data_IF_439727235067
#
_entry.id   IF_439727235067
#
_cell.length_a   1.000
_cell.length_b   1.000
_cell.length_c   1.000
_cell.angle_alpha   90.00
_cell.angle_beta   90.00
_cell.angle_gamma   90.00
#
_symmetry.space_group_name_H-M   'P 1'
#
loop_
_entity.id
_entity.type
_entity.pdbx_description
1 polymer ?
#
# COMPACT_ATOMS: atom_id res chain seq x y z
N UNK A 1 -6.93 6.94 -15.10
CA UNK A 1 -5.83 6.41 -14.09
C UNK A 1 -6.21 5.58 -13.13
N UNK A 2 -5.57 4.68 -12.30
CA UNK A 2 -6.01 3.63 -11.33
C UNK A 2 -5.04 3.56 -10.29
N UNK A 3 -5.15 3.47 -9.30
CA UNK A 3 -3.98 2.66 -8.41
C UNK A 3 -4.21 1.19 -8.14
N UNK A 4 -2.79 0.85 -8.38
CA UNK A 4 -2.82 -0.45 -8.45
C UNK A 4 -1.56 -1.15 -7.23
N UNK A 5 -1.40 -0.22 -6.59
CA UNK A 5 -0.51 -0.81 -5.67
C UNK A 5 -0.13 0.43 -4.54
N UNK A 6 -0.37 -0.03 -3.32
CA UNK A 6 0.01 1.01 -1.84
C UNK A 6 1.62 0.07 -1.56
N UNK A 7 2.23 1.24 -0.73
CA UNK A 7 3.47 1.05 -0.42
C UNK A 7 3.78 1.87 0.67
N UNK A 8 4.19 1.19 2.07
CA UNK A 8 4.75 2.62 3.08
C UNK A 8 5.46 1.46 3.88
N UNK A 9 6.31 2.40 4.97
CA UNK A 9 7.08 1.79 5.63
C UNK A 9 6.84 2.78 7.22
N UNK A 10 7.10 2.39 8.07
CA UNK A 10 6.71 2.80 9.44
C UNK A 10 8.03 2.91 9.77
N UNK A 11 8.63 4.12 10.13
CA UNK A 11 9.65 4.16 10.93
C UNK A 11 9.91 4.52 12.55
N UNK A 12 10.69 4.68 13.09
CA UNK A 12 10.68 5.02 14.70
C UNK A 12 11.75 6.40 14.45
N UNK A 13 11.94 7.14 15.49
CA UNK A 13 12.73 8.26 15.93
C UNK A 13 14.17 8.39 15.07
N UNK A 14 14.58 7.40 15.61
CA UNK A 14 16.04 6.94 14.58
C UNK A 14 16.01 6.53 12.77
N UNK A 15 15.24 6.16 12.82
CA UNK A 15 14.65 6.18 11.23
C UNK A 15 15.09 4.65 10.86
N UNK A 16 14.87 3.75 11.83
CA UNK A 16 14.75 2.51 11.59
C UNK A 16 13.55 2.18 11.39
N UNK A 17 13.11 1.11 10.30
CA UNK A 17 11.95 0.62 9.79
C UNK A 17 11.15 -0.09 11.10
N UNK A 18 10.43 -0.23 11.46
CA UNK A 18 9.72 -1.24 12.50
C UNK A 18 8.51 -1.34 11.78
N UNK A 19 7.81 -1.42 10.68
CA UNK A 19 7.22 -1.64 10.21
C UNK A 19 7.04 -1.43 8.60
N UNK A 20 6.43 -2.52 7.86
CA UNK A 20 6.27 -2.23 6.15
C UNK A 20 4.61 -2.45 6.23
N UNK A 21 4.03 -1.92 5.03
CA UNK A 21 2.87 -2.15 4.43
C UNK A 21 2.85 -2.34 2.82
N UNK A 22 3.00 -3.39 2.12
CA UNK A 22 3.01 -3.47 0.41
C UNK A 22 1.50 -4.48 0.31
N UNK A 23 0.72 -3.69 -0.42
CA UNK A 23 -0.38 -4.48 -1.59
C UNK A 23 -0.70 -4.05 -2.70
N UNK A 24 -0.60 -4.63 -3.78
CA UNK A 24 -1.28 -4.69 -5.22
C UNK A 24 -2.76 -4.42 -4.88
N UNK A 25 -3.62 -3.64 -5.92
CA UNK A 25 -4.82 -3.26 -6.12
C UNK A 25 -5.26 -4.44 -6.77
N UNK A 26 -6.69 -4.80 -7.01
CA UNK A 26 -7.42 -5.44 -8.41
C UNK A 26 -7.69 -4.19 -8.83
N UNK A 27 -7.87 -3.75 -10.23
CA UNK A 27 -8.26 -3.11 -10.55
C UNK A 27 -9.57 -2.62 -11.10
N UNK A 28 -10.80 -2.17 -10.88
CA UNK A 28 -12.13 -1.95 -11.22
C UNK A 28 -12.50 -1.15 -12.89
N UNK A 29 -11.77 0.01 -12.70
CA UNK A 29 -12.17 0.69 -14.12
C UNK A 29 -11.38 -0.01 -15.34
N UNK A 30 -10.37 0.07 -15.11
CA UNK A 30 -9.36 -0.20 -16.20
C UNK A 30 -9.39 -2.02 -16.17
N UNK A 31 -9.65 -2.96 -17.05
CA UNK A 31 -9.31 -4.23 -17.00
C UNK A 31 -7.98 -4.85 -17.21
N UNK A 32 -7.12 -4.43 -17.56
CA UNK A 32 -5.88 -4.22 -17.91
C UNK A 32 -4.41 -3.14 -17.61
N UNK A 33 -3.72 -3.49 -17.11
CA UNK A 33 -2.35 -2.72 -16.75
C UNK A 33 -1.65 -3.02 -17.94
N UNK A 34 -1.39 -2.00 -18.89
CA UNK A 34 -0.57 -1.10 -19.64
C UNK A 34 0.63 -2.31 -20.12
N UNK A 35 1.31 -2.41 -21.24
CA UNK A 35 2.38 -3.43 -21.28
C UNK A 35 3.74 -2.45 -20.75
N UNK A 36 3.41 -1.14 -21.32
CA UNK A 36 4.40 -0.28 -20.44
C UNK A 36 4.45 -0.54 -19.31
N UNK A 37 3.89 -0.56 -18.24
CA UNK A 37 3.52 -0.23 -16.77
C UNK A 37 4.23 -1.94 -16.25
N UNK A 38 3.74 -2.82 -17.29
CA UNK A 38 4.02 -3.63 -17.14
C UNK A 38 5.93 -4.51 -16.92
N UNK A 39 6.13 -3.66 -18.27
CA UNK A 39 7.74 -3.77 -18.34
C UNK A 39 8.80 -2.65 -16.91
N UNK A 40 7.92 -1.76 -17.04
CA UNK A 40 8.39 -0.84 -15.87
C UNK A 40 8.61 -1.55 -14.74
N UNK A 41 7.30 -2.39 -14.33
CA UNK A 41 7.12 -2.76 -12.85
C UNK A 41 7.12 -4.13 -12.44
N UNK A 42 7.42 -5.09 -13.83
CA UNK A 42 7.12 -6.12 -13.34
C UNK A 42 5.44 -6.57 -13.13
N UNK A 43 4.99 -6.05 -12.83
CA UNK A 43 3.50 -5.96 -12.43
C UNK A 43 2.29 -6.36 -13.66
N UNK A 44 1.83 -8.06 -13.48
CA UNK A 44 0.98 -8.40 -14.55
C UNK A 44 -0.72 -8.58 -14.22
N UNK A 45 -1.40 -8.17 -14.84
CA UNK A 45 -2.89 -7.64 -15.04
C UNK A 45 -3.29 -9.43 -14.36
N UNK A 46 -2.80 -10.01 -14.54
CA UNK A 46 -3.59 -11.37 -14.09
C UNK A 46 -3.13 -11.62 -12.61
N UNK A 47 -2.01 -11.00 -12.04
CA UNK A 47 -1.42 -10.76 -10.41
C UNK A 47 -2.39 -10.12 -10.24
N UNK A 48 -2.74 -9.15 -9.95
CA UNK A 48 -3.78 -7.71 -10.00
C UNK A 48 -5.07 -8.96 -9.53
N UNK A 49 -5.43 -9.02 -10.37
CA UNK A 49 -6.96 -10.33 -10.77
C UNK A 49 -7.34 -11.06 -9.47
N UNK A 50 -6.22 -11.32 -8.87
CA UNK A 50 -6.44 -12.14 -7.52
C UNK A 50 -6.15 -11.39 -6.45
N UNK A 51 -6.01 -9.60 -6.65
CA UNK A 51 -5.92 -8.90 -5.29
C UNK A 51 -7.48 -8.40 -4.64
N UNK A 52 -7.45 -7.58 -3.57
CA UNK A 52 -8.71 -6.83 -3.22
C UNK A 52 -8.73 -5.51 -3.92
N UNK A 53 -10.27 -5.57 -3.68
CA UNK A 53 -10.34 -3.96 -4.55
C UNK A 53 -9.79 -2.88 -3.59
N UNK A 54 -9.45 -1.77 -4.17
CA UNK A 54 -9.31 -0.32 -3.38
C UNK A 54 -9.46 -0.22 -2.45
N UNK A 55 -10.87 -0.24 -1.90
CA UNK A 55 -11.55 0.44 -0.42
C UNK A 55 -11.43 -0.42 0.50
N UNK A 56 -11.16 -1.91 0.49
CA UNK A 56 -10.48 -2.91 1.04
C UNK A 56 -8.86 -2.83 1.15
N UNK A 57 -8.19 -2.88 0.40
CA UNK A 57 -7.00 -2.15 0.77
C UNK A 57 -6.24 -1.30 1.68
N UNK A 58 -7.36 -0.23 0.94
CA UNK A 58 -7.29 1.25 1.68
C UNK A 58 -7.61 1.29 3.63
N UNK A 59 -9.06 0.36 3.23
CA UNK A 59 -9.18 -0.28 4.63
C UNK A 59 -8.31 -0.76 5.54
N UNK A 60 -7.05 -1.65 4.80
CA UNK A 60 -6.36 -2.24 5.58
C UNK A 60 -5.20 -1.26 5.86
N UNK A 61 -5.00 -0.16 5.10
CA UNK A 61 -3.80 0.80 5.45
C UNK A 61 -4.34 1.48 5.96
N UNK A 62 -5.49 2.11 6.40
CA UNK A 62 -5.85 2.97 7.85
C UNK A 62 -5.70 2.09 8.96
N UNK A 63 -5.74 1.02 8.74
CA UNK A 63 -5.66 -0.01 9.93
C UNK A 63 -4.19 -0.43 10.43
N UNK A 64 -3.19 -0.13 9.18
CA UNK A 64 -1.54 0.09 9.83
C UNK A 64 -1.48 1.16 10.03
N UNK A 65 -1.80 2.58 9.50
CA UNK A 65 -1.35 3.32 10.22
C UNK A 65 -2.12 3.99 11.37
N UNK A 66 -3.29 3.20 12.04
CA UNK A 66 -3.82 3.43 13.56
C UNK A 66 -3.20 2.79 14.55
N UNK A 67 -2.74 1.33 13.92
CA UNK A 67 -1.84 0.45 14.88
C UNK A 67 -0.59 1.59 15.33
N UNK A 68 0.06 2.58 14.64
CA UNK A 68 0.92 3.15 15.38
C UNK A 68 0.27 4.30 15.68
N UNK A 69 -0.81 4.55 15.67
CA UNK A 69 -1.54 5.39 16.99
C UNK A 69 -2.05 5.16 18.37
N UNK A 70 -2.08 3.88 18.44
CA UNK A 70 -2.77 3.19 19.43
C UNK A 70 -1.37 2.64 20.39
N UNK A 71 0.25 2.54 20.08
CA UNK A 71 1.22 2.31 20.36
C UNK A 71 1.86 3.44 21.00
N UNK A 72 1.70 4.89 20.87
CA UNK A 72 2.81 5.67 20.73
C UNK A 72 2.36 7.10 20.94
N UNK A 73 0.73 7.12 21.88
CA UNK A 73 0.99 8.45 22.83
C UNK A 73 2.06 8.83 23.70
N UNK A 74 3.04 8.46 23.55
CA UNK A 74 4.73 8.93 24.10
C UNK A 74 5.59 9.17 22.84
N UNK A 75 5.28 9.67 21.71
CA UNK A 75 6.19 10.16 20.84
C UNK A 75 6.74 9.21 19.51
N UNK A 76 6.00 9.75 18.70
CA UNK A 76 6.16 9.39 17.13
C UNK A 76 5.65 10.41 16.27
N UNK A 77 6.42 11.40 15.15
CA UNK A 77 5.75 11.84 14.68
C UNK A 77 5.44 11.35 13.16
N UNK A 78 4.60 11.17 12.26
CA UNK A 78 4.39 10.54 11.29
C UNK A 78 4.71 11.54 10.35
N UNK A 79 5.35 11.92 9.52
CA UNK A 79 5.94 12.82 8.31
C UNK A 79 5.41 11.96 7.06
N UNK A 80 4.24 12.79 6.24
CA UNK A 80 3.78 12.39 4.88
C UNK A 80 4.77 12.46 3.76
#
# INVERSE_FOLDING_TARGET
MEIIQIGAVKLDNNLNTIDSFNRYIKPSIYAKVSEFITELTGITTEQLMKEKEFPQVYHEFTQFIKSSMLGNFRNSNIRL
#
